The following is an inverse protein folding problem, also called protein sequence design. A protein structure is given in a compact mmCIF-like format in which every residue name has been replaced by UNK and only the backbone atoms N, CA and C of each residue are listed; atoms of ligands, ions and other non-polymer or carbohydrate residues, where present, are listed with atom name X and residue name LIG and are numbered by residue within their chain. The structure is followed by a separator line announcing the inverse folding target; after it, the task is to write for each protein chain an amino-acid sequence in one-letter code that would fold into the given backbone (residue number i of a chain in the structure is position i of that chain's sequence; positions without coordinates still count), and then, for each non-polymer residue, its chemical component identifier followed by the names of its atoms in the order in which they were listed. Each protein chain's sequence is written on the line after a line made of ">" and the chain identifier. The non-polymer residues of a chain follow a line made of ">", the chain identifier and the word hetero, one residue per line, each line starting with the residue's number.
data_IF_088001820759
#
_entry.id   IF_088001820759
#
_cell.length_a   1.000
_cell.length_b   1.000
_cell.length_c   1.000
_cell.angle_alpha   90.00
_cell.angle_beta   90.00
_cell.angle_gamma   90.00
#
_symmetry.space_group_name_H-M   'P 1'
#
loop_
_entity.id
_entity.type
_entity.pdbx_description
1 polymer ?
#
# COMPACT_ATOMS: atom_id res chain seq x y z
N UNK A 1 14.36 -16.84 -15.49
CA UNK A 1 14.30 -15.70 -14.03
C UNK A 1 15.40 -16.19 -13.18
N UNK A 2 16.44 -15.55 -12.91
CA UNK A 2 17.64 -16.02 -12.07
C UNK A 2 16.62 -16.22 -10.65
N UNK A 3 16.36 -17.69 -9.81
CA UNK A 3 16.18 -17.67 -8.73
C UNK A 3 16.92 -17.59 -7.87
N UNK A 4 18.07 -17.64 -7.74
CA UNK A 4 19.74 -17.44 -6.66
C UNK A 4 19.57 -15.71 -6.30
N UNK A 5 18.97 -14.99 -7.25
CA UNK A 5 18.91 -13.38 -7.28
C UNK A 5 17.24 -13.06 -6.59
N UNK A 6 16.58 -13.33 -7.16
CA UNK A 6 15.10 -12.99 -6.68
C UNK A 6 14.11 -14.05 -5.96
N UNK A 7 13.71 -13.82 -4.87
CA UNK A 7 12.24 -13.85 -4.30
C UNK A 7 11.62 -13.93 -4.48
N UNK A 8 10.13 -14.79 -5.20
CA UNK A 8 8.85 -14.29 -5.44
C UNK A 8 8.20 -14.28 -4.08
N UNK A 9 7.61 -13.19 -3.92
CA UNK A 9 6.55 -13.21 -3.29
C UNK A 9 5.19 -13.34 -3.74
N UNK A 10 4.45 -14.23 -3.60
CA UNK A 10 2.93 -14.71 -3.92
C UNK A 10 2.19 -14.88 -2.77
N UNK A 11 0.65 -15.34 -2.93
CA UNK A 11 -0.12 -16.34 -2.22
C UNK A 11 0.43 -17.34 -2.09
N UNK A 12 0.92 -18.66 -0.71
CA UNK A 12 0.00 -18.05 0.85
C UNK A 12 1.13 -16.83 2.02
N UNK A 13 1.79 -15.52 1.25
CA UNK A 13 2.36 -15.00 2.27
C UNK A 13 1.26 -14.29 3.23
N UNK A 14 1.65 -14.21 4.52
CA UNK A 14 0.64 -13.29 5.50
C UNK A 14 0.51 -12.37 5.38
N UNK A 15 1.15 -11.50 4.66
CA UNK A 15 0.98 -10.00 4.45
C UNK A 15 0.26 -10.04 3.46
N UNK A 16 0.47 -10.96 2.64
CA UNK A 16 -0.79 -10.53 1.24
C UNK A 16 -1.89 -11.18 1.71
N UNK A 17 -2.02 -12.16 2.53
CA UNK A 17 -3.48 -12.44 2.80
C UNK A 17 -3.81 -11.48 3.70
N UNK A 18 -3.18 -11.04 4.91
CA UNK A 18 -4.13 -9.54 5.56
C UNK A 18 -4.20 -8.82 4.56
N UNK A 19 -3.57 -8.61 3.32
CA UNK A 19 -3.97 -7.59 1.98
C UNK A 19 -5.26 -7.70 1.70
N UNK A 20 -5.34 -9.41 1.31
CA UNK A 20 -7.05 -9.82 0.93
C UNK A 20 -7.76 -9.56 1.83
N UNK A 21 -8.36 -10.15 2.78
CA UNK A 21 -9.14 -10.34 3.69
C UNK A 21 -9.18 -8.95 4.77
N UNK A 22 -8.12 -7.88 4.76
CA UNK A 22 -8.74 -6.87 5.69
C UNK A 22 -9.47 -5.78 5.21
N UNK A 23 -10.62 -6.07 5.77
CA UNK A 23 -12.02 -4.80 4.90
C UNK A 23 -11.67 -3.60 5.06
N UNK A 24 -10.82 -2.83 5.93
CA UNK A 24 -10.12 -1.54 6.02
C UNK A 24 -9.18 -0.94 4.31
N UNK A 25 -8.61 -1.77 4.01
CA UNK A 25 -8.11 -2.19 2.61
C UNK A 25 -8.91 -1.96 1.28
N UNK A 26 -10.34 -2.04 1.61
CA UNK A 26 -11.43 -1.77 0.61
C UNK A 26 -11.62 0.02 0.15
N UNK A 27 -11.09 0.56 1.16
CA UNK A 27 -11.11 2.12 0.96
C UNK A 27 -10.07 2.36 0.37
N UNK A 28 -8.34 1.60 0.50
CA UNK A 28 -7.44 1.85 -0.39
C UNK A 28 -7.87 1.39 -1.92
N UNK A 29 -8.02 0.62 -1.89
CA UNK A 29 -8.57 -0.14 -3.38
C UNK A 29 -9.36 0.66 -4.07
N UNK A 30 -10.84 1.05 -3.80
CA UNK A 30 -11.67 1.62 -4.10
C UNK A 30 -11.89 3.20 -4.32
N UNK A 31 -11.17 3.62 -2.99
CA UNK A 31 -11.30 5.49 -3.66
C UNK A 31 -10.11 6.37 -4.04
N UNK A 32 -8.91 5.23 -3.23
CA UNK A 32 -7.50 5.81 -3.54
C UNK A 32 -7.47 5.18 -4.40
N UNK A 33 -7.70 3.98 -5.15
CA UNK A 33 -7.25 3.04 -6.48
C UNK A 33 -5.92 2.59 -6.40
N UNK A 34 -5.18 2.40 -5.04
CA UNK A 34 -4.07 1.53 -4.62
C UNK A 34 -4.35 0.35 -4.90
N UNK A 35 -3.22 -0.43 -5.72
CA UNK A 35 -2.99 -1.90 -6.23
C UNK A 35 -2.12 -2.87 -5.70
N UNK A 36 -2.15 -3.94 -5.30
CA UNK A 36 -1.16 -4.59 -4.85
C UNK A 36 -1.01 -5.92 -6.33
N UNK A 37 0.50 -6.07 -6.58
CA UNK A 37 0.92 -7.31 -7.70
C UNK A 37 0.23 -8.27 -6.99
N UNK A 38 -0.32 -9.27 -7.88
CA UNK A 38 0.12 -10.71 -7.67
C UNK A 38 1.01 -11.39 -7.62
N UNK A 39 2.15 -10.77 -8.48
CA UNK A 39 3.70 -11.35 -8.14
C UNK A 39 4.65 -10.03 -7.72
N UNK A 40 5.37 -10.18 -7.05
CA UNK A 40 6.95 -8.85 -6.62
C UNK A 40 7.86 -10.42 -6.72
N UNK A 41 9.10 -9.24 -6.83
CA UNK A 41 10.34 -9.99 -6.51
C UNK A 41 11.37 -9.30 -5.65
N UNK A 42 11.73 -10.22 -5.02
CA UNK A 42 13.03 -9.37 -3.80
C UNK A 42 14.19 -9.55 -4.41
N UNK A 43 14.77 -8.76 -4.47
CA UNK A 43 16.77 -8.91 -4.97
C UNK A 43 17.31 -9.72 -3.63
N UNK A 44 17.62 -11.13 -3.54
CA UNK A 44 18.63 -11.21 -2.18
C UNK A 44 19.93 -10.72 -1.99
N UNK A 45 20.53 -10.34 -3.32
CA UNK A 45 21.97 -10.21 -3.22
C UNK A 45 22.24 -8.69 -3.08
N UNK A 46 21.05 -7.94 -3.43
CA UNK A 46 21.45 -6.04 -2.95
C UNK A 46 21.18 -6.25 -1.08
N UNK A 47 22.09 -5.38 -0.71
CA UNK A 47 22.51 -4.74 0.53
C UNK A 47 21.10 -3.94 0.99
N UNK A 48 20.77 -3.19 -0.36
CA UNK A 48 19.41 -1.97 -0.27
C UNK A 48 18.52 -2.43 0.64
N UNK A 49 17.66 -1.42 1.07
CA UNK A 49 16.36 -1.56 2.10
C UNK A 49 15.48 -2.08 1.10
N UNK A 50 14.77 -2.95 2.35
CA UNK A 50 13.64 -3.86 1.21
C UNK A 50 12.61 -2.93 0.27
N UNK A 51 12.40 -1.65 0.16
CA UNK A 51 11.67 -0.65 -0.55
C UNK A 51 12.31 -0.63 -1.84
N UNK A 52 13.63 -1.10 -1.97
CA UNK A 52 14.57 -0.23 -2.95
C UNK A 52 15.42 -1.38 -4.06
N UNK A 53 15.08 -2.85 -2.71
CA UNK A 53 15.21 -3.82 -4.11
C UNK A 53 14.16 -4.52 -3.92
N UNK A 54 12.84 -4.12 -4.56
CA UNK A 54 11.76 -4.72 -4.39
C UNK A 54 11.28 -4.80 -6.25
N UNK A 55 10.78 -5.51 -7.06
CA UNK A 55 10.74 -5.60 -8.51
C UNK A 55 9.65 -6.29 -8.74
N UNK A 56 8.82 -5.46 -9.90
CA UNK A 56 7.37 -6.00 -10.47
C UNK A 56 7.90 -6.56 -11.85
N UNK A 57 7.57 -8.31 -12.03
CA UNK A 57 7.25 -8.64 -13.26
C UNK A 57 6.58 -8.55 -13.99
N UNK A 58 6.61 -8.12 -14.99
CA UNK A 58 5.27 -7.87 -16.11
C UNK A 58 5.00 -9.17 -16.93
N UNK A 59 4.58 -10.35 -16.91
CA UNK A 59 3.93 -11.54 -17.62
C UNK A 59 3.78 -11.48 -19.19
N UNK A 60 3.32 -10.05 -19.87
CA UNK A 60 2.57 -10.07 -21.15
C UNK A 60 4.62 -9.89 -21.47
N UNK A 61 5.60 -9.35 -21.31
CA UNK A 61 6.87 -9.02 -21.91
C UNK A 61 7.45 -9.13 -21.18
N UNK A 62 7.80 -9.74 -20.36
CA UNK A 62 9.00 -10.77 -19.53
C UNK A 62 10.51 -9.57 -18.76
N UNK A 63 9.48 -7.70 -18.86
CA UNK A 63 10.11 -6.98 -18.20
C UNK A 63 10.26 -7.22 -16.98
N UNK A 64 10.94 -6.48 -16.58
CA UNK A 64 11.15 -6.53 -14.72
C UNK A 64 11.66 -4.84 -14.77
N UNK A 65 10.54 -4.32 -13.20
CA UNK A 65 11.04 -3.30 -13.42
C UNK A 65 11.05 -2.96 -11.59
N UNK A 66 11.71 -2.24 -11.31
CA UNK A 66 11.72 -1.47 -9.89
C UNK A 66 10.55 -1.01 -9.61
N UNK A 67 9.65 -1.63 -8.00
CA UNK A 67 9.02 -1.17 -7.66
C UNK A 67 8.23 0.06 -7.22
N UNK A 68 9.51 0.72 -6.63
CA UNK A 68 9.51 2.37 -6.58
C UNK A 68 9.39 3.22 -7.85
N UNK A 69 9.42 2.72 -8.69
CA UNK A 69 8.24 3.65 -10.31
C UNK A 69 6.94 4.09 -9.66
N UNK A 70 5.87 2.62 -9.16
CA UNK A 70 4.78 2.95 -8.77
C UNK A 70 5.02 3.71 -7.32
N UNK A 71 5.86 4.36 -6.97
CA UNK A 71 5.55 4.85 -5.84
C UNK A 71 5.03 6.10 -5.35
N UNK A 72 4.90 6.97 -4.08
CA UNK A 72 4.14 8.23 -3.93
C UNK A 72 3.43 8.98 -5.07
N UNK A 73 3.53 9.20 -5.93
CA UNK A 73 2.13 10.08 -6.93
C UNK A 73 1.74 8.75 -7.71
N UNK A 74 2.48 7.86 -7.88
CA UNK A 74 1.90 6.79 -8.86
C UNK A 74 1.57 5.60 -7.74
N UNK A 75 1.73 5.53 -6.54
CA UNK A 75 1.05 4.75 -5.88
C UNK A 75 -0.64 4.32 -5.94
N UNK A 76 -1.00 5.55 -6.56
CA UNK A 76 -2.96 5.73 -6.28
C UNK A 76 -3.50 5.89 -7.42
N UNK A 77 -4.36 6.19 -7.94
CA UNK A 77 -5.44 5.29 -9.15
C UNK A 77 -4.95 4.73 -9.51
N UNK A 78 -4.98 3.41 -9.60
CA UNK A 78 -4.45 1.89 -10.35
C UNK A 78 -5.71 1.53 -10.30
N UNK A 79 -6.76 1.91 -10.02
CA UNK A 79 -7.93 1.24 -10.11
C UNK A 79 -8.58 0.14 -11.15
N UNK A 80 -7.96 0.40 -12.25
CA UNK A 80 -7.47 -1.19 -13.00
C UNK A 80 -6.97 -2.15 -13.15
N UNK A 81 -5.74 -1.57 -12.26
CA UNK A 81 -4.17 -2.18 -11.75
C UNK A 81 -3.32 -1.64 -12.65
N UNK A 82 -2.29 -1.92 -12.88
CA UNK A 82 -0.87 -1.44 -12.83
C UNK A 82 0.12 -1.58 -14.60
N UNK A 83 0.06 -0.70 -14.96
CA UNK A 83 0.43 -0.58 -16.77
C UNK A 83 1.95 -0.68 -16.58
N UNK A 84 2.22 -1.77 -17.44
CA UNK A 84 3.85 -1.90 -17.68
C UNK A 84 4.03 -0.70 -18.77
N UNK A 85 5.34 -0.10 -18.72
CA UNK A 85 5.69 0.94 -19.18
C UNK A 85 6.23 0.68 -20.51
N UNK A 86 6.27 -1.06 -20.69
CA UNK A 86 6.95 -1.36 -21.72
C UNK A 86 6.36 -2.21 -22.65
N UNK A 87 5.20 -2.37 -22.69
CA UNK A 87 3.94 -3.29 -23.53
C UNK A 87 2.44 -2.21 -23.21
N UNK A 88 2.73 -1.56 -22.28
CA UNK A 88 1.54 -0.95 -21.92
C UNK A 88 0.36 -1.57 -21.49
N UNK A 89 0.37 -3.17 -21.20
CA UNK A 89 -0.52 -3.65 -20.81
C UNK A 89 -0.53 -4.02 -18.97
N UNK A 90 -1.70 -3.72 -18.60
CA UNK A 90 -1.96 -3.90 -17.68
C UNK A 90 -1.32 -5.44 -16.65
N UNK A 91 -0.54 -4.95 -15.73
CA UNK A 91 -0.13 -5.85 -14.72
C UNK A 91 -1.31 -6.42 -13.91
N UNK A 92 -1.45 -7.98 -13.54
CA UNK A 92 -2.09 -8.66 -12.87
C UNK A 92 -2.29 -8.05 -11.82
N UNK A 93 -2.87 -7.58 -10.95
CA UNK A 93 -2.93 -6.90 -9.02
C UNK A 93 -3.76 -8.26 -8.30
N UNK A 94 -3.68 -8.57 -7.16
CA UNK A 94 -4.87 -9.08 -5.96
C UNK A 94 -5.82 -8.12 -5.96
N UNK A 95 -7.06 -8.50 -5.83
CA UNK A 95 -8.00 -7.85 -4.94
C UNK A 95 -8.57 -8.32 -3.92
N UNK A 96 -8.96 -7.37 -2.72
CA UNK A 96 -9.09 -7.42 -1.47
C UNK A 96 -10.70 -8.01 -1.77
N UNK A 97 -11.07 -9.05 -0.78
CA UNK A 97 -12.65 -9.71 -0.88
C UNK A 97 -13.64 -8.48 -0.63
N UNK A 98 -13.71 -7.71 0.21
CA UNK A 98 -14.85 -6.45 1.07
C UNK A 98 -15.08 -5.89 -0.31
N UNK A 99 -13.30 -5.51 -1.21
CA UNK A 99 -13.49 -5.10 -2.17
C UNK A 99 -14.36 -5.67 -3.78
N UNK A 100 -14.42 -6.77 -3.87
CA UNK A 100 -15.05 -7.21 -4.96
C UNK A 100 -17.06 -7.57 -3.94
N UNK A 101 -16.74 -7.78 -3.15
CA UNK A 101 -18.22 -7.49 -2.77
C UNK A 101 -19.03 -6.50 -2.79
N UNK A 102 -18.23 -4.90 -2.36
CA UNK A 102 -18.65 -4.02 -2.84
C UNK A 102 -19.04 -3.55 -4.50
N UNK A 103 -18.10 -4.17 -5.11
CA UNK A 103 -17.99 -3.90 -6.80
C UNK A 103 -18.79 -4.68 -7.02
N UNK A 104 -19.13 -5.95 -6.36
CA UNK A 104 -20.59 -6.76 -6.91
C UNK A 104 -21.82 -6.27 -6.39
N UNK A 105 -22.15 -6.09 -5.31
CA UNK A 105 -23.09 -5.10 -4.83
C UNK A 105 -23.86 -3.83 -5.92
N UNK A 106 -22.88 -3.38 -5.68
CA UNK A 106 -22.74 -1.66 -6.84
C UNK A 106 -22.82 -1.59 -8.38
N UNK A 107 -22.48 -2.89 -8.41
CA UNK A 107 -22.08 -3.71 -10.25
C UNK A 107 -23.04 -2.68 -11.02
N UNK A 108 -24.86 -2.66 -10.45
CA UNK A 108 -25.97 -2.08 -11.47
C UNK A 108 -25.63 -0.49 -11.93
N UNK A 109 -25.02 -0.11 -10.98
CA UNK A 109 -24.63 1.67 -10.90
C UNK A 109 -23.39 1.79 -11.73
N UNK A 110 -22.23 0.84 -11.85
CA UNK A 110 -21.63 1.24 -12.44
C UNK A 110 -20.91 0.35 -13.97
N UNK A 111 -21.58 -0.80 -13.77
CA UNK A 111 -20.98 -1.80 -14.40
C UNK A 111 -21.21 -1.29 -16.33
N UNK A 112 -22.14 -0.32 -16.96
CA UNK A 112 -22.36 0.11 -18.25
C UNK A 112 -21.17 1.22 -18.44
N UNK A 113 -20.46 1.66 -17.43
CA UNK A 113 -19.29 2.85 -17.79
C UNK A 113 -18.18 2.36 -17.48
N UNK A 114 -17.92 0.67 -17.24
CA UNK A 114 -16.57 0.30 -16.87
C UNK A 114 -16.15 0.20 -18.04
N UNK A 115 -16.13 0.07 -19.43
CA UNK A 115 -15.45 -0.29 -20.38
C UNK A 115 -14.75 1.46 -20.38
N UNK A 116 -15.35 2.55 -20.93
CA UNK A 116 -15.30 3.38 -21.23
C UNK A 116 -14.21 4.23 -19.95
N UNK A 117 -14.82 3.96 -18.87
CA UNK A 117 -13.84 4.81 -17.71
C UNK A 117 -12.37 3.88 -17.51
N UNK A 118 -12.10 2.05 -17.76
CA UNK A 118 -10.82 1.98 -18.03
C UNK A 118 -10.43 2.08 -19.00
N UNK A 119 -10.96 2.89 -20.07
CA UNK A 119 -10.05 3.47 -21.46
C UNK A 119 -9.41 4.68 -21.40
N UNK A 120 -10.64 5.71 -20.43
CA UNK A 120 -10.03 6.76 -19.59
C UNK A 120 -9.00 7.05 -19.06
N UNK A 121 -8.89 5.87 -18.40
CA UNK A 121 -7.79 5.63 -17.31
C UNK A 121 -6.58 5.17 -17.67
N UNK A 122 -6.81 4.48 -18.77
CA UNK A 122 -5.17 3.49 -19.09
C UNK A 122 -4.89 4.86 -20.23
N UNK A 123 -5.42 5.77 -20.67
CA UNK A 123 -5.16 7.06 -21.39
C UNK A 123 -4.44 7.81 -20.20
N UNK A 124 -5.27 8.39 -18.96
CA UNK A 124 -4.74 8.99 -18.33
C UNK A 124 -3.00 8.15 -17.24
N UNK A 125 -3.37 7.26 -17.03
CA UNK A 125 -1.86 6.52 -16.41
C UNK A 125 -0.82 6.96 -17.35
N UNK A 126 -1.11 6.17 -18.76
CA UNK A 126 0.17 6.59 -20.19
C UNK A 126 0.51 7.90 -20.17
N UNK A 127 0.05 9.20 -19.89
CA UNK A 127 -0.07 10.82 -20.04
C UNK A 127 0.56 10.77 -18.29
N UNK A 128 0.35 10.25 -17.31
CA UNK A 128 1.04 10.44 -15.97
C UNK A 128 2.29 9.73 -15.90
N UNK A 129 2.61 8.91 -16.65
CA UNK A 129 4.21 7.93 -16.95
C UNK A 129 4.94 8.58 -17.69
N UNK A 130 4.58 9.17 -18.85
CA UNK A 130 5.63 10.13 -19.61
C UNK A 130 5.51 11.48 -18.97
N UNK A 131 5.18 12.19 -17.91
CA UNK A 131 5.26 13.40 -17.24
C UNK A 131 6.16 13.26 -16.16
N UNK A 132 6.37 11.68 -15.72
CA UNK A 132 7.07 11.39 -14.48
C UNK A 132 8.58 12.05 -15.21
N UNK A 133 9.42 11.88 -14.32
CA UNK A 133 10.82 12.25 -14.33
C UNK A 133 11.12 10.65 -14.49
N UNK A 134 12.60 10.29 -15.51
CA UNK A 134 12.89 9.18 -15.35
C UNK A 134 12.86 8.28 -14.29
N UNK A 135 13.03 6.98 -13.46
CA UNK A 135 12.69 6.75 -12.46
C UNK A 135 14.85 6.71 -12.37
N UNK A 136 15.16 7.61 -11.71
CA UNK A 136 16.52 7.28 -10.61
C UNK A 136 15.97 6.54 -9.35
N UNK A 137 16.38 5.42 -8.88
CA UNK A 137 16.68 4.62 -7.80
C UNK A 137 16.72 5.23 -6.24
N UNK A 138 15.33 6.06 -6.22
CA UNK A 138 15.10 6.54 -5.56
C UNK A 138 15.28 6.14 -4.26
N UNK A 139 16.24 6.92 -3.06
CA UNK A 139 16.41 6.16 -1.79
C UNK A 139 14.98 6.41 -0.78
N UNK A 140 14.98 5.61 -0.20
CA UNK A 140 14.12 6.08 1.06
C UNK A 140 14.70 6.72 2.10
N UNK A 141 13.66 7.57 2.03
CA UNK A 141 14.05 9.02 3.37
C UNK A 141 14.23 8.20 4.37
N UNK A 142 15.13 8.95 5.03
CA UNK A 142 14.68 8.14 6.59
C UNK A 142 13.72 8.85 7.41
N UNK A 143 12.87 7.90 7.62
CA UNK A 143 11.33 8.40 8.63
C UNK A 143 11.63 8.28 9.63
N UNK A 144 11.28 9.33 10.70
CA UNK A 144 11.75 9.46 11.75
C UNK A 144 10.55 8.57 12.42
N UNK A 145 10.62 7.44 12.61
CA UNK A 145 10.26 6.57 13.50
C UNK A 145 9.49 6.89 14.69
N UNK A 146 10.25 7.69 15.75
CA UNK A 146 9.33 8.32 16.69
C UNK A 146 8.68 9.25 16.26
N UNK A 147 8.55 10.25 15.03
CA UNK A 147 7.14 11.05 14.54
C UNK A 147 6.50 10.49 14.15
N UNK A 148 6.85 9.24 13.68
CA UNK A 148 5.33 8.45 12.82
C UNK A 148 4.85 7.74 14.25
N UNK A 149 5.62 7.06 15.28
CA UNK A 149 4.51 6.45 16.36
C UNK A 149 3.87 7.64 17.14
N UNK A 150 4.15 8.41 17.42
CA UNK A 150 3.97 10.04 17.98
C UNK A 150 2.35 10.99 17.49
N UNK A 151 2.66 10.54 15.75
CA UNK A 151 1.44 10.86 15.30
C UNK A 151 0.33 9.80 15.07
N UNK A 152 0.90 8.59 15.25
CA UNK A 152 -0.04 7.65 15.40
C UNK A 152 -0.97 7.60 16.79
N UNK A 153 0.10 7.85 17.66
CA UNK A 153 -0.67 7.97 19.10
C UNK A 153 -1.50 8.93 18.91
N UNK A 154 -1.05 10.06 18.79
CA UNK A 154 -2.13 11.35 18.97
C UNK A 154 -3.33 11.08 17.79
N UNK A 155 -3.47 10.34 16.92
CA UNK A 155 -4.82 9.86 16.22
C UNK A 155 -5.31 9.34 16.99
N UNK A 156 -4.85 8.05 17.69
CA UNK A 156 -5.61 7.14 18.01
C UNK A 156 -6.28 7.95 19.17
N UNK A 157 -5.58 9.06 20.19
CA UNK A 157 -6.33 9.40 21.10
C UNK A 157 -7.18 10.67 20.75
N UNK A 158 -7.45 10.64 19.55
CA UNK A 158 -8.35 11.90 18.81
C UNK A 158 -9.38 10.98 18.60
N UNK A 159 -9.08 9.47 18.02
CA UNK A 159 -10.55 8.69 17.74
C UNK A 159 -11.33 7.80 18.98
N UNK A 160 -10.09 7.79 20.12
CA UNK A 160 -11.03 7.26 21.50
C UNK A 160 -11.76 8.22 22.32
N UNK A 161 -11.13 9.53 22.24
CA UNK A 161 -11.43 10.74 23.32
C UNK A 161 -12.80 11.48 22.39
N UNK A 162 -12.84 11.36 21.13
CA UNK A 162 -14.38 12.01 20.83
C UNK A 162 -15.02 11.16 21.18
N UNK A 163 -15.58 9.98 20.72
CA UNK A 163 -16.74 9.40 21.35
C UNK A 163 -17.44 9.17 22.74
N UNK A 164 -15.92 9.48 23.31
CA UNK A 164 -16.00 9.57 25.07
C UNK A 164 -16.66 10.55 25.67
N UNK A 165 -16.68 12.01 24.80
CA UNK A 165 -16.73 12.93 24.89
C UNK A 165 -18.25 13.38 24.77
N UNK A 166 -19.14 12.49 23.65
CA UNK A 166 -20.19 12.33 23.44
C UNK A 166 -21.11 11.87 24.17
N UNK A 167 -20.22 11.12 24.94
CA UNK A 167 -21.67 10.80 25.80
C UNK A 167 -21.56 10.48 27.25
N UNK A 168 -20.93 12.05 27.47
CA UNK A 168 -20.61 12.77 28.93
C UNK A 168 -19.76 11.35 29.89
N UNK A 169 -19.30 10.29 29.73
CA UNK A 169 -18.69 9.87 30.52
C UNK A 169 -17.06 10.19 30.93
N UNK A 170 -16.65 11.37 30.63
CA UNK A 170 -15.28 11.77 30.38
C UNK A 170 -14.95 12.34 32.07
N UNK A 171 -14.58 11.43 33.06
CA UNK A 171 -13.92 11.73 33.97
C UNK A 171 -12.59 12.42 33.53
N UNK A 172 -11.77 13.21 34.11
CA UNK A 172 -10.41 14.02 34.02
C UNK A 172 -9.47 12.64 34.30
N UNK A 173 -9.90 11.84 34.78
CA UNK A 173 -8.56 11.08 34.81
C UNK A 173 -8.89 9.97 33.99
N UNK A 174 -9.89 9.51 33.21
CA UNK A 174 -9.89 9.10 31.83
C UNK A 174 -9.29 9.18 30.49
N UNK A 175 -9.05 10.45 30.60
CA UNK A 175 -8.36 11.10 29.64
C UNK A 175 -6.87 11.06 30.02
N UNK A 176 -6.43 10.75 30.89
CA UNK A 176 -4.61 11.21 31.20
C UNK A 176 -4.92 9.79 30.64
N UNK A 177 -5.59 8.62 31.75
CA UNK A 177 -4.72 7.21 31.13
C UNK A 177 -4.96 6.98 29.34
N UNK A 178 -5.70 7.22 29.11
CA UNK A 178 -6.25 7.07 27.34
C UNK A 178 -5.21 7.90 27.11
N UNK A 179 -4.70 9.01 26.75
CA UNK A 179 -3.42 9.54 26.63
C UNK A 179 -2.40 9.13 26.63
N UNK A 180 -1.88 8.66 27.80
CA UNK A 180 -0.62 7.52 28.39
C UNK A 180 -0.93 6.32 27.53
N UNK A 181 -2.00 5.33 27.51
CA UNK A 181 -1.75 4.66 26.55
C UNK A 181 -2.07 4.37 25.42
N UNK A 182 -2.33 5.57 24.51
CA UNK A 182 -2.46 5.78 23.10
C UNK A 182 -0.65 6.09 23.22
N UNK A 183 0.10 6.93 23.75
CA UNK A 183 1.29 6.97 23.29
C UNK A 183 2.24 6.25 23.93
N UNK A 184 1.52 5.07 24.66
CA UNK A 184 2.74 3.98 24.76
C UNK A 184 2.72 3.07 23.43
N UNK A 185 1.43 2.97 23.08
CA UNK A 185 0.74 2.20 21.77
C UNK A 185 1.45 3.01 20.48
N UNK A 186 1.65 4.40 20.80
CA UNK A 186 2.16 4.59 19.66
C UNK A 186 3.44 4.70 19.52
N UNK A 187 4.44 4.35 20.53
CA UNK A 187 5.91 4.11 20.73
C UNK A 187 6.28 2.88 20.45
N UNK A 188 5.47 1.89 20.85
CA UNK A 188 5.13 0.57 20.65
C UNK A 188 5.48 0.36 18.89
N UNK A 189 4.11 1.07 18.21
CA UNK A 189 3.95 1.26 17.16
C UNK A 189 5.17 1.56 16.29
N UNK A 190 5.71 2.46 16.53
CA UNK A 190 7.02 3.38 15.73
C UNK A 190 8.65 2.43 15.93
N UNK A 191 8.22 1.98 17.07
CA UNK A 191 9.36 0.72 17.24
C UNK A 191 8.97 -0.30 16.61
N UNK A 192 8.48 -0.66 16.43
CA UNK A 192 7.61 -1.86 15.36
C UNK A 192 8.47 -1.58 14.06
N UNK A 193 7.78 -0.31 13.69
CA UNK A 193 8.14 -0.25 12.20
C UNK A 193 9.70 0.11 11.70
N UNK A 194 10.15 0.73 13.14
CA UNK A 194 11.72 0.97 12.89
C UNK A 194 12.32 -0.86 12.45
N UNK A 195 11.87 -1.64 13.52
CA UNK A 195 12.50 -2.78 13.05
C UNK A 195 12.32 -3.11 11.89
N UNK A 196 10.98 -2.96 10.94
CA UNK A 196 10.48 -3.88 9.51
C UNK A 196 10.82 -3.41 8.92
N UNK A 197 10.86 -2.35 9.07
CA UNK A 197 11.75 -0.80 7.84
C UNK A 197 12.83 -1.34 7.68
N UNK A 198 13.65 -1.53 8.83
CA UNK A 198 14.95 -1.24 9.23
C UNK A 198 15.85 -2.51 8.78
N UNK A 199 14.72 -3.71 9.15
CA UNK A 199 15.45 -4.89 8.60
C UNK A 199 15.80 -4.96 7.64
N UNK A 200 16.99 -5.99 6.87
CA UNK A 200 16.91 -7.00 6.29
C UNK A 200 16.07 -7.69 5.57
N UNK A 201 15.41 -7.77 6.56
CA UNK A 201 14.53 -9.57 6.61
C UNK A 201 13.63 -9.74 5.21
N UNK A 202 14.05 -10.38 4.80
CA UNK A 202 13.11 -11.12 3.38
C UNK A 202 12.42 -11.85 3.74
N UNK A 203 10.71 -11.37 4.12
CA UNK A 203 9.53 -12.31 4.33
C UNK A 203 9.83 -13.17 3.33
#
# INVERSE_FOLDING_TARGET
>A
MNKEKYKEIKLPNLMILHWVLNPGLAFNELILGQRLPKVMLIDQTSDEPLMERQYLPCPHCQAIHATARWSKQASFQNWFGIICPSCEKTIPCLWNLTSLIILAITFPIWGWFKHPMQARWKKFKLRQYANMKPFENAKAKEVSWLKMGLLFGVCMFVFAAIPLSITDNLAGHSLLTIGIGCTIAGLLFGSMMKLVLGTKSSW
#
